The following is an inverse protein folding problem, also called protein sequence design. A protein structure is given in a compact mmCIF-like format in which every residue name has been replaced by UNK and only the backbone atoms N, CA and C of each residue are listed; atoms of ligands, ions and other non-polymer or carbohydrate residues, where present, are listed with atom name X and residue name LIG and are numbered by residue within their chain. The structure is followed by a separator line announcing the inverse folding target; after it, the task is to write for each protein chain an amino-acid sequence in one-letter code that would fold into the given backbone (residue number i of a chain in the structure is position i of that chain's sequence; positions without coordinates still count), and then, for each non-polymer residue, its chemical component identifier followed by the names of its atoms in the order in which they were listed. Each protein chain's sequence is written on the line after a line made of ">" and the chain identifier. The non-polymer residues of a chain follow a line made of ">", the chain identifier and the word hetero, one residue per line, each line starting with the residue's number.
data_IF_393170546368
#
_entry.id   IF_393170546368
#
_cell.length_a   1.000
_cell.length_b   1.000
_cell.length_c   1.000
_cell.angle_alpha   90.00
_cell.angle_beta   90.00
_cell.angle_gamma   90.00
#
_symmetry.space_group_name_H-M   'P 1'
#
loop_
_entity.id
_entity.type
_entity.pdbx_description
1 polymer ?
#
# COMPACT_ATOMS: atom_id res chain seq x y z
N UNK A 1 28.72 -21.34 -21.26
CA UNK A 1 27.49 -20.39 -20.61
C UNK A 1 27.22 -21.19 -19.11
N UNK A 2 27.84 -20.65 -18.16
CA UNK A 2 26.98 -20.90 -16.46
C UNK A 2 25.96 -20.24 -16.51
N UNK A 3 24.86 -21.87 -15.96
CA UNK A 3 23.92 -20.98 -15.95
C UNK A 3 23.47 -20.46 -14.42
N UNK A 4 22.94 -19.56 -14.14
CA UNK A 4 22.65 -18.65 -12.56
C UNK A 4 21.67 -19.55 -12.15
N UNK A 5 21.85 -20.45 -11.20
CA UNK A 5 20.84 -20.77 -10.09
C UNK A 5 20.18 -20.25 -9.68
N UNK A 6 18.50 -20.26 -10.22
CA UNK A 6 17.30 -19.58 -9.55
C UNK A 6 17.21 -19.98 -8.25
N UNK A 7 16.92 -18.49 -7.42
CA UNK A 7 16.69 -18.87 -5.78
C UNK A 7 15.35 -19.49 -5.63
N UNK A 8 15.12 -20.75 -5.19
CA UNK A 8 13.77 -21.78 -5.22
C UNK A 8 12.80 -20.85 -4.13
N UNK A 9 13.38 -20.01 -2.91
CA UNK A 9 12.46 -18.98 -2.41
C UNK A 9 11.54 -18.40 -3.27
N UNK A 10 12.46 -17.91 -3.60
CA UNK A 10 11.79 -16.41 -4.98
C UNK A 10 10.69 -17.18 -5.93
N UNK A 11 10.63 -18.30 -6.11
CA UNK A 11 10.26 -19.13 -7.21
C UNK A 11 8.78 -19.57 -6.36
N UNK A 12 8.72 -19.79 -4.90
CA UNK A 12 7.95 -20.15 -4.11
C UNK A 12 7.15 -19.26 -3.78
N UNK A 13 8.17 -17.71 -3.38
CA UNK A 13 6.84 -16.96 -3.26
C UNK A 13 5.90 -16.07 -4.63
N UNK A 14 6.64 -16.22 -5.39
CA UNK A 14 5.99 -15.73 -6.83
C UNK A 14 4.60 -17.15 -7.23
N UNK A 15 5.10 -17.90 -7.01
CA UNK A 15 4.00 -19.00 -7.52
C UNK A 15 2.92 -18.71 -6.28
N UNK A 16 3.08 -18.48 -5.13
CA UNK A 16 2.01 -18.19 -4.04
C UNK A 16 0.98 -16.53 -4.36
N UNK A 17 2.20 -15.67 -4.50
CA UNK A 17 1.67 -14.56 -5.02
C UNK A 17 0.41 -14.95 -6.17
N UNK A 18 1.03 -15.46 -7.36
CA UNK A 18 0.23 -15.78 -8.45
C UNK A 18 -1.00 -16.80 -8.38
N UNK A 19 -1.07 -17.61 -7.45
CA UNK A 19 -1.77 -18.47 -7.20
C UNK A 19 -3.57 -17.65 -6.65
N UNK A 20 -2.74 -16.82 -5.66
CA UNK A 20 -3.76 -16.01 -4.90
C UNK A 20 -4.54 -14.87 -5.84
N UNK A 21 -3.57 -14.09 -6.43
CA UNK A 21 -3.87 -13.33 -7.87
C UNK A 21 -4.93 -14.13 -8.89
N UNK A 22 -4.37 -15.35 -9.09
CA UNK A 22 -5.40 -15.63 -10.24
C UNK A 22 -6.60 -15.70 -9.38
N UNK A 23 -6.96 -16.92 -8.32
CA UNK A 23 -7.92 -16.77 -7.86
C UNK A 23 -8.97 -15.62 -7.50
N UNK A 24 -8.34 -14.56 -7.36
CA UNK A 24 -9.24 -13.10 -6.96
C UNK A 24 -9.51 -12.77 -8.19
N UNK A 25 -8.95 -12.95 -9.42
CA UNK A 25 -9.40 -12.37 -10.61
C UNK A 25 -10.13 -13.21 -11.32
N UNK A 26 -10.17 -14.11 -11.43
CA UNK A 26 -11.07 -15.15 -11.46
C UNK A 26 -12.88 -15.27 -10.92
N UNK A 27 -12.31 -14.36 -9.63
CA UNK A 27 -13.72 -14.02 -9.02
C UNK A 27 -13.92 -12.80 -9.23
N UNK A 28 -13.44 -11.96 -10.14
CA UNK A 28 -13.97 -10.91 -10.63
C UNK A 28 -13.32 -9.52 -9.31
N UNK A 29 -12.42 -9.40 -9.36
CA UNK A 29 -11.73 -8.83 -7.94
C UNK A 29 -10.29 -8.37 -8.59
N UNK A 30 -9.86 -7.06 -8.09
CA UNK A 30 -8.69 -6.47 -8.75
C UNK A 30 -7.67 -6.74 -7.93
N UNK A 31 -6.35 -6.95 -8.17
CA UNK A 31 -5.45 -7.25 -7.76
C UNK A 31 -4.06 -6.52 -8.13
N UNK A 32 -3.89 -5.93 -7.26
CA UNK A 32 -2.31 -5.29 -8.04
C UNK A 32 -1.35 -5.13 -7.26
N UNK A 33 0.13 -5.52 -7.81
CA UNK A 33 1.16 -6.23 -7.10
C UNK A 33 1.84 -4.51 -6.41
N UNK A 34 2.38 -5.13 -5.11
CA UNK A 34 3.18 -3.80 -4.38
C UNK A 34 4.83 -4.12 -5.26
N UNK A 35 5.79 -3.07 -5.61
CA UNK A 35 6.90 -3.38 -6.14
C UNK A 35 7.88 -3.04 -4.55
N UNK A 36 8.45 -3.84 -4.37
CA UNK A 36 8.93 -4.56 -3.45
C UNK A 36 10.26 -3.52 -2.79
N UNK A 37 10.51 -2.35 -3.70
CA UNK A 37 11.20 -1.07 -3.03
C UNK A 37 10.79 -0.04 -1.53
N UNK A 38 9.57 -0.80 -1.71
CA UNK A 38 8.76 -0.10 -0.19
C UNK A 38 8.71 -1.13 0.72
N UNK A 39 9.39 -1.47 1.62
CA UNK A 39 9.49 -2.70 2.88
C UNK A 39 8.35 -2.54 3.93
N UNK A 40 7.12 -2.32 3.64
CA UNK A 40 6.08 -2.61 4.83
C UNK A 40 5.30 -3.39 4.76
N UNK A 41 6.11 -4.69 4.13
CA UNK A 41 5.35 -5.92 4.55
C UNK A 41 4.34 -6.58 3.72
N UNK A 42 3.56 -5.83 2.64
CA UNK A 42 2.44 -6.05 2.43
C UNK A 42 2.92 -6.30 0.44
N UNK A 43 2.33 -7.54 0.30
CA UNK A 43 2.79 -7.63 -1.26
C UNK A 43 1.85 -7.30 -2.55
N UNK A 44 0.69 -7.34 -1.81
CA UNK A 44 -0.67 -6.61 -2.92
C UNK A 44 -1.95 -6.03 -1.92
N UNK A 45 -2.23 -5.72 -3.22
CA UNK A 45 -3.93 -4.82 -2.78
C UNK A 45 -4.76 -5.54 -3.50
N UNK A 46 -5.42 -5.86 -3.05
CA UNK A 46 -7.03 -5.97 -3.67
C UNK A 46 -8.22 -5.07 -3.50
N UNK A 47 -8.79 -4.95 -4.60
CA UNK A 47 -10.41 -3.78 -4.88
C UNK A 47 -10.96 -4.82 -4.70
N UNK A 48 -12.07 -5.00 -4.22
CA UNK A 48 -13.17 -5.69 -3.91
C UNK A 48 -14.58 -5.41 -5.14
N UNK A 49 -15.20 -6.43 -5.49
CA UNK A 49 -15.85 -5.94 -7.10
C UNK A 49 -17.20 -6.49 -6.52
N UNK A 50 -18.49 -5.87 -6.91
CA UNK A 50 -19.78 -6.43 -6.63
C UNK A 50 -20.41 -5.82 -8.35
N UNK A 51 -21.01 -6.59 -8.96
CA UNK A 51 -21.85 -6.21 -10.24
C UNK A 51 -20.95 -5.72 -11.07
N UNK A 52 -19.34 -5.99 -10.88
CA UNK A 52 -18.42 -5.60 -12.46
C UNK A 52 -17.91 -3.59 -11.40
N UNK A 53 -18.51 -3.42 -10.58
CA UNK A 53 -18.33 -2.16 -10.12
C UNK A 53 -17.38 -2.35 -9.06
N UNK A 54 -16.92 -1.92 -8.32
CA UNK A 54 -15.52 -1.48 -7.01
C UNK A 54 -16.77 -1.03 -6.10
N UNK A 55 -16.75 -1.44 -4.99
CA UNK A 55 -17.06 -1.13 -3.73
C UNK A 55 -16.63 -0.12 -2.88
N UNK A 56 -16.10 0.09 -3.42
CA UNK A 56 -15.20 1.09 -2.17
C UNK A 56 -14.19 0.32 -0.87
N UNK A 57 -14.05 -1.26 -1.30
CA UNK A 57 -13.88 -1.54 -0.40
C UNK A 57 -11.99 -2.51 -0.92
N UNK A 58 -11.00 -2.01 -0.06
CA UNK A 58 -9.64 -2.65 -0.38
C UNK A 58 -9.21 -3.20 0.97
N UNK A 59 -8.26 -4.53 1.04
CA UNK A 59 -7.61 -4.71 1.53
C UNK A 59 -6.21 -5.11 1.11
N UNK A 60 -5.34 -4.84 2.35
CA UNK A 60 -3.48 -5.15 1.67
C UNK A 60 -3.41 -6.71 2.04
N UNK A 61 -2.53 -7.57 1.10
CA UNK A 61 -1.92 -8.60 1.56
C UNK A 61 -0.97 -9.32 1.52
N UNK A 62 -0.42 -9.79 2.64
CA UNK A 62 1.21 -10.20 2.83
C UNK A 62 0.90 -12.19 2.66
N UNK A 63 1.60 -11.95 1.65
CA UNK A 63 1.52 -13.61 1.13
C UNK A 63 2.64 -14.16 0.92
N UNK A 64 2.53 -15.25 1.86
CA UNK A 64 3.71 -16.60 1.94
C UNK A 64 3.50 -17.86 1.03
N UNK A 65 4.76 -18.43 0.79
CA UNK A 65 4.33 -19.37 0.27
C UNK A 65 5.79 -20.63 0.53
N UNK A 66 5.09 -21.78 0.82
CA UNK A 66 6.05 -22.77 1.45
C UNK A 66 5.86 -23.35 2.67
N UNK A 67 5.99 -25.00 3.09
CA UNK A 67 6.25 -25.77 4.23
C UNK A 67 6.87 -25.16 5.46
N UNK A 68 7.75 -23.82 5.47
CA UNK A 68 8.09 -23.26 6.77
C UNK A 68 7.30 -22.29 6.91
N UNK A 69 6.02 -22.28 6.23
CA UNK A 69 4.93 -21.17 7.01
C UNK A 69 4.08 -22.61 8.21
N UNK A 70 4.23 -23.83 8.11
CA UNK A 70 3.49 -24.72 9.27
C UNK A 70 3.71 -24.98 10.19
N UNK A 71 2.67 -24.88 10.84
CA UNK A 71 2.55 -24.19 12.34
C UNK A 71 1.42 -25.50 13.21
N UNK A 72 1.39 -25.49 14.24
CA UNK A 72 0.73 -26.80 15.22
C UNK A 72 -0.25 -26.21 14.65
N UNK A 73 -1.54 -26.85 14.42
CA UNK A 73 -3.11 -26.46 13.94
C UNK A 73 -3.09 -25.62 12.67
N UNK A 74 -1.81 -25.24 11.82
CA UNK A 74 -2.36 -24.97 10.85
C UNK A 74 -1.37 -24.12 10.07
N UNK A 75 -0.83 -22.89 9.98
CA UNK A 75 0.09 -21.90 9.59
C UNK A 75 -0.17 -20.73 10.27
N UNK A 76 1.39 -20.02 10.43
CA UNK A 76 1.85 -19.06 11.21
C UNK A 76 2.73 -17.86 10.09
N UNK A 77 2.10 -16.61 10.35
CA UNK A 77 2.92 -15.32 9.66
C UNK A 77 4.03 -14.61 10.60
N UNK A 78 4.78 -14.11 10.44
CA UNK A 78 5.72 -13.57 11.37
C UNK A 78 5.22 -11.87 11.13
N UNK A 79 5.00 -11.32 12.22
CA UNK A 79 4.30 -10.16 12.81
C UNK A 79 5.56 -8.98 12.78
N UNK A 80 6.87 -9.60 13.11
CA UNK A 80 8.18 -8.76 12.57
C UNK A 80 8.20 -6.97 13.31
N UNK A 81 8.86 -6.62 12.07
CA UNK A 81 8.67 -4.88 12.55
C UNK A 81 7.09 -3.61 11.95
N UNK A 82 6.52 -5.06 10.89
CA UNK A 82 5.25 -4.25 10.47
C UNK A 82 3.76 -4.25 11.46
N UNK A 83 3.97 -4.88 12.62
CA UNK A 83 2.69 -4.44 13.25
C UNK A 83 2.17 -3.74 13.63
N UNK A 84 2.97 -2.42 13.67
CA UNK A 84 2.34 -1.77 13.67
C UNK A 84 1.79 -0.64 12.54
N UNK A 85 2.14 -0.71 11.47
CA UNK A 85 1.92 -0.68 9.95
C UNK A 85 0.77 -1.43 9.95
N UNK A 86 0.48 -2.71 10.24
CA UNK A 86 -0.98 -3.44 9.95
C UNK A 86 -1.63 -3.55 11.13
N UNK A 87 -1.60 -2.94 12.08
CA UNK A 87 -2.23 -2.27 13.27
C UNK A 87 -3.34 -0.78 12.75
N UNK A 88 -2.35 0.21 12.10
CA UNK A 88 -2.72 1.98 12.51
C UNK A 88 -3.06 2.09 10.49
N UNK A 89 -2.99 0.72 9.70
CA UNK A 89 -3.34 1.34 8.38
C UNK A 89 -5.00 1.20 8.26
N UNK A 90 -5.11 1.94 7.46
CA UNK A 90 -6.74 2.09 7.01
C UNK A 90 -7.11 1.15 6.28
N UNK A 91 -6.11 0.47 5.52
CA UNK A 91 -6.34 -0.30 4.79
C UNK A 91 -6.41 -2.35 5.23
N UNK A 92 -7.16 -2.82 6.28
CA UNK A 92 -7.25 -3.69 6.47
C UNK A 92 -6.08 -4.86 5.90
N UNK A 93 -5.27 -5.19 6.70
CA UNK A 93 -3.87 -6.76 6.24
C UNK A 93 -4.40 -7.72 6.80
N UNK A 94 -4.23 -8.84 5.58
CA UNK A 94 -4.58 -9.76 5.64
C UNK A 94 -3.89 -11.04 5.26
N UNK A 95 -3.15 -11.76 6.03
CA UNK A 95 -1.92 -13.00 5.76
C UNK A 95 -2.44 -13.92 4.97
N UNK A 96 -2.20 -14.47 3.42
CA UNK A 96 -2.07 -15.73 3.11
C UNK A 96 -1.10 -16.13 2.70
N UNK A 97 -1.45 -17.88 3.23
CA UNK A 97 -0.11 -18.64 2.89
C UNK A 97 -0.63 -19.67 1.79
N UNK A 98 0.35 -20.37 1.07
CA UNK A 98 0.22 -21.27 0.23
C UNK A 98 1.08 -22.12 0.42
N UNK A 99 0.14 -22.98 0.83
CA UNK A 99 0.74 -24.48 0.86
C UNK A 99 1.28 -25.38 -0.28
N UNK A 100 2.53 -25.22 -0.99
CA UNK A 100 3.05 -25.98 -2.28
C UNK A 100 2.63 -27.20 -2.35
N UNK A 101 2.48 -28.39 -1.01
CA UNK A 101 2.22 -29.74 -1.24
C UNK A 101 0.55 -30.01 -1.63
N UNK A 102 -0.06 -29.31 -0.71
CA UNK A 102 -1.73 -29.49 -1.24
C UNK A 102 -2.14 -28.44 -2.71
N UNK A 103 -1.13 -27.61 -2.56
CA UNK A 103 -1.48 -26.39 -3.13
C UNK A 103 -2.83 -25.42 -3.01
N UNK A 104 -3.12 -25.33 -1.73
CA UNK A 104 -4.06 -24.72 -1.20
C UNK A 104 -3.51 -23.74 -0.44
N UNK A 105 -4.54 -22.52 -0.49
CA UNK A 105 -4.21 -21.14 0.06
C UNK A 105 -5.36 -21.00 1.60
N UNK A 106 -4.63 -20.53 2.62
CA UNK A 106 -5.30 -20.29 3.78
C UNK A 106 -5.04 -18.94 4.10
N UNK A 107 -5.95 -18.28 4.84
CA UNK A 107 -5.97 -16.79 5.36
C UNK A 107 -6.58 -16.63 6.83
N UNK A 108 -5.80 -15.41 7.35
CA UNK A 108 -6.37 -15.16 8.16
C UNK A 108 -5.49 -13.80 8.24
N UNK A 109 -7.05 -12.78 9.06
CA UNK A 109 -7.18 -11.20 8.67
C UNK A 109 -6.14 -10.54 9.93
N UNK A 110 -5.00 -10.28 9.76
CA UNK A 110 -3.68 -9.61 10.68
C UNK A 110 -4.17 -8.97 11.66
N UNK A 111 -4.78 -7.32 10.96
CA UNK A 111 -5.51 -6.10 11.04
C UNK A 111 -6.21 -7.07 12.83
N UNK A 112 -7.09 -7.40 12.67
CA UNK A 112 -7.82 -8.16 13.52
C UNK A 112 -7.58 -8.75 14.25
N UNK A 113 -6.34 -10.14 14.37
CA UNK A 113 -5.58 -10.38 15.58
C UNK A 113 -4.70 -8.97 16.09
N UNK A 114 -3.95 -7.97 15.50
CA UNK A 114 -3.41 -7.64 15.92
C UNK A 114 -4.10 -6.88 17.20
N UNK A 115 -5.29 -6.01 16.82
CA UNK A 115 -6.36 -5.49 17.39
C UNK A 115 -6.99 -6.04 18.62
N UNK A 116 -7.10 -6.80 18.62
CA UNK A 116 -7.57 -8.09 19.67
C UNK A 116 -6.55 -8.24 20.80
N UNK A 117 -5.25 -8.07 20.14
CA UNK A 117 -4.24 -8.64 20.87
C UNK A 117 -4.02 -7.38 21.51
N UNK A 118 -3.71 -6.14 21.05
CA UNK A 118 -3.37 -5.04 21.94
C UNK A 118 -4.39 -4.40 22.67
N UNK A 119 -5.83 -4.78 22.75
CA UNK A 119 -6.89 -4.45 23.60
C UNK A 119 -7.11 -5.46 24.58
N UNK A 120 -6.20 -6.57 24.50
CA UNK A 120 -6.11 -7.47 25.46
C UNK A 120 -4.60 -6.94 26.44
N UNK A 121 -3.92 -6.24 25.78
CA UNK A 121 -2.57 -5.69 26.47
C UNK A 121 -1.57 -6.54 26.25
N UNK A 122 -1.89 -7.39 24.90
CA UNK A 122 -0.55 -8.19 24.90
C UNK A 122 0.18 -8.19 23.51
N UNK A 123 1.60 -8.46 23.43
CA UNK A 123 2.47 -8.02 22.14
C UNK A 123 1.90 -9.82 21.13
N UNK A 124 1.13 -9.23 20.12
CA UNK A 124 1.28 -10.04 19.43
C UNK A 124 2.27 -10.59 18.21
N UNK A 125 3.55 -11.97 18.13
CA UNK A 125 4.17 -11.91 17.31
C UNK A 125 4.17 -12.86 15.91
N UNK A 126 2.77 -13.57 15.90
CA UNK A 126 2.43 -14.28 15.01
C UNK A 126 1.09 -13.69 14.98
N UNK A 127 0.77 -13.75 13.53
CA UNK A 127 -0.78 -13.68 13.00
C UNK A 127 -1.01 -15.85 13.17
N UNK A 128 -1.55 -15.85 13.82
CA UNK A 128 -2.11 -17.43 12.90
C UNK A 128 -3.39 -17.61 12.08
N UNK A 129 -3.12 -18.75 11.51
CA UNK A 129 -4.16 -18.87 10.32
C UNK A 129 -3.95 -20.05 10.38
N UNK A 130 -5.81 -20.68 10.58
CA UNK A 130 -6.38 -21.97 11.06
C UNK A 130 -6.24 -22.69 9.14
N UNK A 131 -6.05 -24.22 9.93
CA UNK A 131 -5.97 -25.32 8.78
C UNK A 131 -6.73 -25.02 7.69
N UNK A 132 -8.73 -25.03 8.54
CA UNK A 132 -9.49 -24.74 7.85
C UNK A 132 -9.87 -23.93 7.11
N UNK A 133 -8.99 -22.29 7.74
CA UNK A 133 -9.42 -21.25 6.97
C UNK A 133 -9.26 -20.99 5.49
N UNK A 134 -9.27 -22.25 4.86
CA UNK A 134 -9.11 -22.27 3.44
C UNK A 134 -9.21 -21.20 2.07
N UNK A 135 -8.62 -20.58 1.01
CA UNK A 135 -9.14 -19.97 0.66
C UNK A 135 -9.44 -20.50 -1.11
N UNK A 136 -10.12 -20.59 -1.52
CA UNK A 136 -10.49 -21.03 -3.05
C UNK A 136 -12.15 -20.98 -3.48
N UNK A 137 -12.31 -21.50 -4.64
CA UNK A 137 -13.14 -21.33 -5.58
C UNK A 137 -14.66 -21.37 -4.50
N UNK A 138 -14.43 -22.00 -3.59
CA UNK A 138 -16.33 -22.62 -2.67
C UNK A 138 -15.54 -21.06 -1.80
N UNK A 139 -15.00 -20.96 -0.82
CA UNK A 139 -14.77 -19.91 0.00
C UNK A 139 -14.39 -18.61 -0.24
N UNK A 140 -14.27 -18.03 -1.39
CA UNK A 140 -13.66 -16.51 -1.99
C UNK A 140 -14.56 -15.73 -1.41
N UNK A 141 -15.98 -16.35 -1.82
CA UNK A 141 -16.78 -15.12 -1.81
C UNK A 141 -17.12 -15.04 -0.41
N UNK A 142 -17.31 -16.13 0.92
CA UNK A 142 -17.61 -16.16 2.34
C UNK A 142 -16.05 -15.31 2.61
N UNK A 143 -14.93 -15.12 2.64
CA UNK A 143 -13.93 -14.44 2.59
C UNK A 143 -14.02 -12.81 2.35
N UNK A 144 -14.61 -12.81 0.78
CA UNK A 144 -15.00 -10.67 0.71
C UNK A 144 -15.70 -10.51 1.09
N UNK A 145 -17.08 -11.30 1.61
CA UNK A 145 -18.20 -10.69 1.96
C UNK A 145 -17.43 -10.36 3.87
N UNK A 146 -17.07 -11.46 4.31
CA UNK A 146 -16.50 -11.22 5.73
C UNK A 146 -15.28 -10.17 5.39
N UNK A 147 -14.19 -9.74 5.09
CA UNK A 147 -13.60 -8.93 5.01
C UNK A 147 -14.22 -7.45 4.66
N UNK A 148 -15.68 -7.27 3.47
CA UNK A 148 -16.11 -6.17 3.47
C UNK A 148 -17.27 -5.60 4.72
N UNK A 149 -17.35 -6.97 5.31
CA UNK A 149 -17.90 -6.43 6.81
C UNK A 149 -17.26 -5.60 7.89
N UNK A 150 -15.84 -6.62 7.99
CA UNK A 150 -14.78 -5.84 8.63
C UNK A 150 -14.22 -4.74 8.32
N UNK A 151 -14.12 -4.12 6.87
CA UNK A 151 -14.36 -2.62 6.72
C UNK A 151 -15.39 -1.72 7.15
N UNK A 152 -16.07 -2.12 6.96
CA UNK A 152 -17.76 -1.00 7.52
C UNK A 152 -17.84 -0.93 8.58
N UNK A 153 -17.37 -1.98 9.82
CA UNK A 153 -17.23 -1.83 10.98
C UNK A 153 -16.27 -1.14 11.03
N UNK A 154 -14.80 -1.12 10.60
CA UNK A 154 -13.79 0.17 10.79
C UNK A 154 -14.29 1.55 10.34
N UNK A 155 -15.22 1.67 9.61
CA UNK A 155 -15.86 2.68 9.03
C UNK A 155 -16.29 4.13 10.27
N UNK A 156 -16.09 3.62 11.33
CA UNK A 156 -16.38 4.22 12.50
C UNK A 156 -14.62 5.42 12.58
N UNK A 157 -13.78 4.41 12.07
CA UNK A 157 -12.04 5.93 11.52
C UNK A 157 -12.63 6.72 10.96
N UNK A 158 -13.23 6.50 9.70
CA UNK A 158 -13.63 7.52 8.69
C UNK A 158 -14.29 8.57 9.30
N UNK A 159 -15.38 8.65 9.96
CA UNK A 159 -16.27 9.38 10.91
C UNK A 159 -15.16 10.15 11.44
N UNK A 160 -14.51 9.69 12.47
CA UNK A 160 -13.30 10.00 13.54
C UNK A 160 -12.23 10.82 13.03
N UNK A 161 -12.06 10.49 12.01
CA UNK A 161 -10.86 11.16 10.65
C UNK A 161 -11.80 12.57 10.32
N UNK A 162 -13.10 12.23 9.73
CA UNK A 162 -13.59 13.47 9.43
C UNK A 162 -13.59 14.77 10.70
N UNK A 163 -14.32 14.51 11.58
CA UNK A 163 -14.17 14.70 12.56
C UNK A 163 -13.07 15.67 13.16
N UNK A 164 -12.16 14.86 13.09
CA UNK A 164 -10.78 15.55 13.82
C UNK A 164 -10.31 16.36 12.21
N UNK A 165 -10.42 16.15 11.19
CA UNK A 165 -9.85 16.80 9.97
C UNK A 165 -11.02 17.96 9.57
N UNK A 166 -12.19 18.01 10.31
CA UNK A 166 -13.04 18.64 9.99
C UNK A 166 -13.29 18.74 8.05
N UNK A 167 -13.09 17.81 7.86
CA UNK A 167 -13.52 17.42 6.53
C UNK A 167 -14.12 15.70 5.90
N UNK A 168 -15.64 16.31 5.30
CA UNK A 168 -16.27 15.19 4.92
C UNK A 168 -15.35 13.93 3.93
N UNK A 169 -15.22 12.83 4.56
CA UNK A 169 -14.63 12.04 3.84
C UNK A 169 -15.73 11.34 3.15
N UNK A 170 -15.47 11.29 2.31
CA UNK A 170 -16.62 10.61 1.25
C UNK A 170 -16.65 8.96 1.33
N UNK A 171 -17.48 8.25 1.27
CA UNK A 171 -17.43 6.50 1.46
C UNK A 171 -16.85 6.27 0.12
N UNK A 172 -17.04 6.89 -1.12
CA UNK A 172 -16.37 6.69 -2.36
C UNK A 172 -15.21 7.06 -2.75
N UNK A 173 -14.50 7.62 -1.76
CA UNK A 173 -13.08 8.27 -2.02
C UNK A 173 -12.08 7.08 -1.35
N UNK A 174 -10.96 6.72 -1.80
CA UNK A 174 -9.79 6.21 -1.37
C UNK A 174 -8.98 6.85 0.29
N UNK A 175 -9.10 6.42 1.21
CA UNK A 175 -8.79 7.34 2.16
C UNK A 175 -7.37 6.15 2.69
N UNK A 176 -6.54 7.10 2.89
CA UNK A 176 -5.05 6.23 3.80
C UNK A 176 -4.96 7.40 4.66
N UNK A 177 -4.69 6.64 6.31
CA UNK A 177 -4.25 7.76 7.36
C UNK A 177 -2.82 6.91 7.71
N UNK A 178 -2.54 7.80 8.04
CA UNK A 178 -0.76 7.44 8.74
C UNK A 178 -0.48 8.56 9.93
N UNK A 179 -0.36 7.88 11.28
CA UNK A 179 0.28 8.72 12.06
C UNK A 179 2.06 8.69 11.67
N UNK A 180 2.63 9.54 12.12
CA UNK A 180 4.17 9.86 11.68
C UNK A 180 4.78 9.47 12.94
N UNK A 181 6.03 9.82 13.37
CA UNK A 181 6.95 9.60 14.03
C UNK A 181 6.71 10.97 15.14
N UNK A 182 6.53 11.72 14.93
CA UNK A 182 6.11 12.93 15.83
C UNK A 182 4.43 12.93 16.39
N UNK A 183 3.39 11.87 16.49
CA UNK A 183 2.30 12.09 16.65
C UNK A 183 1.69 12.38 15.89
N UNK A 184 2.30 13.14 14.57
CA UNK A 184 0.84 14.26 13.88
C UNK A 184 0.07 13.05 12.73
N UNK A 185 -1.11 13.66 12.57
CA UNK A 185 -2.01 12.74 12.29
C UNK A 185 -2.19 13.26 10.42
N UNK A 186 -2.14 12.14 9.56
CA UNK A 186 -1.67 12.33 7.88
C UNK A 186 -3.42 11.73 7.54
N UNK A 187 -3.59 12.08 6.46
CA UNK A 187 -5.07 12.14 5.87
C UNK A 187 -4.19 12.09 4.37
N UNK A 188 -4.21 11.13 3.11
CA UNK A 188 -4.51 11.20 2.05
C UNK A 188 -5.75 10.66 1.33
N UNK A 189 -6.67 11.18 0.53
CA UNK A 189 -7.81 11.20 0.22
C UNK A 189 -7.75 11.19 -1.19
N UNK A 190 -8.01 10.32 -2.18
CA UNK A 190 -8.22 10.39 -3.38
C UNK A 190 -9.43 9.80 -3.98
N UNK A 191 -10.34 11.40 -4.33
CA UNK A 191 -11.40 11.01 -4.80
C UNK A 191 -11.98 10.36 -6.07
N UNK A 192 -12.70 9.55 -6.24
CA UNK A 192 -12.94 8.79 -7.42
C UNK A 192 -13.43 9.77 -8.54
N UNK A 193 -12.50 9.05 -9.75
CA UNK A 193 -12.12 9.67 -11.43
C UNK A 193 -11.48 10.65 -11.13
N UNK A 194 -10.65 11.10 -9.86
CA UNK A 194 -9.58 12.59 -9.70
C UNK A 194 -8.55 12.46 -10.03
N UNK A 195 -7.86 13.05 -10.85
CA UNK A 195 -6.66 13.29 -11.31
C UNK A 195 -5.99 13.45 -10.04
N UNK A 196 -6.56 14.51 -9.11
CA UNK A 196 -5.33 14.91 -8.29
C UNK A 196 -5.89 14.05 -6.70
N UNK A 197 -5.00 14.08 -5.95
CA UNK A 197 -5.43 13.77 -4.63
C UNK A 197 -5.15 14.64 -3.35
N UNK A 198 -5.64 14.99 -2.06
CA UNK A 198 -5.83 16.06 -1.13
C UNK A 198 -5.31 14.47 0.20
N UNK A 199 -4.30 15.77 0.35
CA UNK A 199 -3.42 15.36 1.75
C UNK A 199 -3.82 16.65 2.66
N UNK A 200 -4.30 15.99 4.03
CA UNK A 200 -4.47 17.04 5.62
C UNK A 200 -3.70 16.55 6.69
N UNK A 201 -3.10 17.41 6.93
CA UNK A 201 -2.24 17.02 8.22
C UNK A 201 -2.52 17.80 9.16
N UNK A 202 -2.49 17.47 10.29
CA UNK A 202 -2.73 18.02 11.67
C UNK A 202 -2.14 19.22 11.58
N UNK A 203 -0.52 19.09 11.97
CA UNK A 203 0.08 20.25 12.36
C UNK A 203 -0.08 21.66 10.93
N UNK A 204 -0.54 21.08 9.53
CA UNK A 204 -0.67 21.99 8.66
C UNK A 204 -2.13 22.51 8.91
N UNK A 205 -3.06 22.43 10.17
CA UNK A 205 -4.21 22.33 10.51
C UNK A 205 -4.96 21.98 10.06
N UNK A 206 -4.69 20.94 9.40
CA UNK A 206 -6.15 19.96 8.25
C UNK A 206 -6.04 21.22 7.35
N UNK A 207 -5.45 22.15 6.73
CA UNK A 207 -5.85 22.64 5.15
C UNK A 207 -5.33 21.72 4.14
N UNK A 208 -6.35 21.64 3.49
CA UNK A 208 -6.18 20.86 2.00
C UNK A 208 -5.22 20.88 1.28
N UNK A 209 -3.71 20.45 0.81
CA UNK A 209 -3.14 20.38 0.08
C UNK A 209 -3.36 18.97 -0.95
N UNK A 210 -3.42 20.17 -2.11
CA UNK A 210 -3.51 19.12 -3.20
C UNK A 210 -2.29 18.56 -3.97
N UNK A 211 -2.22 17.50 -4.28
CA UNK A 211 -0.96 16.21 -4.55
C UNK A 211 -1.35 15.67 -6.29
N UNK A 212 -1.06 15.98 -6.65
CA UNK A 212 -0.46 15.07 -7.73
C UNK A 212 0.20 13.49 -7.47
N UNK A 213 -0.73 12.38 -7.88
CA UNK A 213 -0.31 11.34 -7.21
C UNK A 213 0.90 10.62 -7.89
N UNK A 214 0.93 11.39 -9.48
CA UNK A 214 1.96 10.82 -10.17
C UNK A 214 3.45 11.33 -10.28
N UNK A 215 3.04 12.40 -9.54
CA UNK A 215 4.35 13.40 -9.52
C UNK A 215 4.29 14.27 -8.23
N UNK A 216 4.75 13.63 -6.94
CA UNK A 216 4.32 13.93 -5.86
C UNK A 216 5.53 14.93 -5.46
N UNK A 217 6.76 14.63 -5.87
CA UNK A 217 7.75 16.25 -6.05
C UNK A 217 7.97 16.49 -6.67
N UNK A 218 9.06 18.02 -6.67
CA UNK A 218 9.35 18.39 -8.03
C UNK A 218 10.39 17.23 -8.88
N UNK A 219 11.63 16.53 -8.24
CA UNK A 219 12.34 15.73 -9.38
C UNK A 219 11.31 14.29 -9.62
N UNK A 220 9.92 14.17 -9.32
CA UNK A 220 8.82 12.95 -10.18
C UNK A 220 8.65 14.00 -11.22
N UNK A 221 7.93 15.17 -11.04
CA UNK A 221 7.41 15.60 -12.09
C UNK A 221 8.34 16.28 -13.52
N UNK A 222 9.85 16.70 -13.07
CA UNK A 222 11.06 16.11 -14.08
C UNK A 222 11.43 15.15 -14.65
N UNK A 223 12.04 14.00 -13.70
CA UNK A 223 11.37 12.99 -14.29
C UNK A 223 10.70 12.22 -15.15
N UNK A 224 9.24 12.64 -14.99
CA UNK A 224 7.98 12.65 -16.17
C UNK A 224 8.48 13.06 -17.08
N UNK A 225 8.82 14.44 -17.14
CA UNK A 225 9.16 15.88 -18.58
C UNK A 225 10.34 14.90 -19.78
N UNK A 226 11.04 13.52 -18.64
CA UNK A 226 12.02 12.53 -19.32
C UNK A 226 13.39 13.44 -19.21
N UNK A 227 13.07 13.85 -18.36
CA UNK A 227 15.19 15.01 -17.60
C UNK A 227 15.61 13.91 -16.46
N UNK A 228 16.50 12.86 -16.81
CA UNK A 228 17.72 11.93 -16.28
C UNK A 228 18.61 12.51 -15.20
N UNK A 229 19.05 13.78 -15.52
CA UNK A 229 20.07 14.29 -14.79
C UNK A 229 19.53 15.73 -14.33
N UNK A 230 20.42 16.23 -13.57
CA UNK A 230 20.52 17.93 -13.36
C UNK A 230 20.83 18.82 -14.22
N UNK A 231 22.12 17.84 -15.12
CA UNK A 231 22.43 18.52 -15.95
C UNK A 231 21.61 18.56 -17.48
N UNK A 232 20.65 17.79 -17.87
CA UNK A 232 19.61 17.43 -18.81
C UNK A 232 19.11 18.89 -18.56
N UNK A 233 18.03 18.60 -16.98
CA UNK A 233 17.72 19.87 -16.63
C UNK A 233 18.42 21.51 -16.75
N UNK A 234 19.31 21.43 -16.27
CA UNK A 234 20.17 23.01 -16.12
C UNK A 234 20.09 23.78 -17.77
N UNK A 235 20.78 22.38 -18.24
CA UNK A 235 20.71 22.72 -20.10
C UNK A 235 19.80 23.25 -20.68
N UNK A 236 18.61 22.67 -20.51
CA UNK A 236 16.82 22.70 -20.59
C UNK A 236 16.41 24.32 -20.41
N UNK A 237 16.51 24.44 -18.87
CA UNK A 237 16.62 25.92 -18.63
C UNK A 237 17.60 27.17 -19.06
N UNK A 238 18.29 26.39 -19.91
CA UNK A 238 19.60 27.64 -20.01
C UNK A 238 20.03 28.54 -18.85
N UNK A 239 20.85 27.66 -17.86
CA UNK A 239 21.17 28.46 -16.44
C UNK A 239 22.32 28.44 -16.41
N UNK A 240 22.99 29.46 -16.00
CA UNK A 240 24.53 29.49 -15.80
C UNK A 240 25.06 28.93 -15.45
N UNK A 241 26.42 28.65 -15.84
CA UNK A 241 27.42 27.59 -15.26
C UNK A 241 27.14 26.30 -15.77
N UNK A 242 26.06 25.56 -16.39
CA UNK A 242 25.80 23.78 -16.77
C UNK A 242 27.52 23.37 -17.66
N UNK A 243 27.88 24.32 -17.98
CA UNK A 243 29.42 23.61 -18.71
C UNK A 243 30.53 23.16 -17.14
N UNK A 244 30.14 23.61 -16.11
CA UNK A 244 30.91 23.32 -14.43
C UNK A 244 29.74 22.29 -13.97
N UNK A 245 28.89 21.99 -13.90
CA UNK A 245 28.58 21.09 -13.49
C UNK A 245 29.24 19.75 -14.36
N UNK A 246 29.32 18.82 -13.49
CA UNK A 246 29.84 17.23 -13.59
C UNK A 246 29.03 16.71 -14.96
N UNK A 247 29.50 16.03 -15.67
CA UNK A 247 29.01 14.92 -16.73
C UNK A 247 27.93 13.85 -15.75
N UNK A 248 28.24 13.23 -14.74
CA UNK A 248 27.86 12.68 -13.68
C UNK A 248 26.96 13.43 -12.80
N UNK A 249 26.24 14.14 -12.62
CA UNK A 249 25.21 14.71 -11.72
C UNK A 249 24.34 13.82 -11.23
N UNK A 250 24.11 13.11 -10.51
CA UNK A 250 23.35 11.51 -10.57
C UNK A 250 21.68 12.49 -10.72
N UNK A 251 20.45 11.28 -10.49
CA UNK A 251 19.37 11.27 -10.63
C UNK A 251 18.49 12.56 -9.90
N UNK A 252 18.31 12.76 -11.02
CA UNK A 252 17.41 13.97 -10.91
C UNK A 252 16.08 13.96 -9.55
N UNK A 253 16.00 13.12 -9.08
CA UNK A 253 15.34 12.80 -8.44
C UNK A 253 16.10 12.52 -7.08
N UNK A 254 17.53 12.41 -6.44
CA UNK A 254 18.16 12.20 -5.43
C UNK A 254 18.51 13.46 -5.60
N UNK A 255 18.58 14.38 -6.24
CA UNK A 255 19.30 16.16 -6.30
C UNK A 255 18.38 16.84 -5.70
N UNK A 256 17.10 16.99 -6.62
CA UNK A 256 16.10 18.08 -5.88
C UNK A 256 15.04 17.62 -5.09
N UNK A 257 14.54 16.20 -4.68
CA UNK A 257 14.34 16.01 -3.12
C UNK A 257 15.25 15.24 -2.32
N UNK A 258 16.57 15.98 -2.38
CA UNK A 258 16.63 15.92 -0.70
C UNK A 258 15.72 16.37 0.45
N UNK A 259 15.31 17.10 0.08
CA UNK A 259 13.74 17.57 1.17
C UNK A 259 12.31 17.88 -0.13
N UNK A 260 12.31 16.66 -0.12
CA UNK A 260 10.91 16.01 -0.56
C UNK A 260 9.73 17.37 -0.11
N UNK A 261 9.18 17.75 -1.06
CA UNK A 261 8.07 19.01 -1.36
C UNK A 261 7.13 18.17 -2.18
N UNK A 262 5.96 18.09 -1.03
CA UNK A 262 4.92 17.79 -2.23
C UNK A 262 3.64 18.77 -2.14
N UNK A 263 2.67 18.36 -3.03
CA UNK A 263 1.73 19.92 -3.60
C UNK A 263 2.47 21.44 -3.40
N UNK A 264 3.87 21.34 -3.62
CA UNK A 264 4.28 22.50 -4.09
C UNK A 264 4.47 23.45 -2.40
N UNK A 265 4.13 23.00 -1.44
CA UNK A 265 4.33 24.04 -0.51
C UNK A 265 4.48 23.35 0.93
N UNK A 266 4.27 21.82 1.17
CA UNK A 266 4.55 21.47 2.31
C UNK A 266 5.54 20.25 2.28
N UNK A 267 6.59 20.29 3.39
CA UNK A 267 7.77 19.78 3.35
C UNK A 267 7.31 17.82 3.89
N UNK A 268 8.14 17.07 3.52
CA UNK A 268 7.33 15.96 3.99
C UNK A 268 9.05 14.53 4.02
N UNK A 269 9.38 13.80 5.44
CA UNK A 269 10.19 13.30 5.53
C UNK A 269 10.40 11.97 5.19
N UNK A 270 11.12 11.51 4.54
CA UNK A 270 11.52 10.30 3.79
C UNK A 270 10.01 8.91 4.12
N UNK A 271 9.56 8.39 5.52
CA UNK A 271 8.60 8.14 6.22
C UNK A 271 7.37 8.20 5.18
N UNK A 272 7.10 9.52 5.27
CA UNK A 272 5.95 10.30 5.35
C UNK A 272 5.61 9.75 3.47
N UNK A 273 6.82 10.50 2.53
CA UNK A 273 6.94 10.29 1.03
C UNK A 273 7.00 9.14 0.69
N UNK A 274 7.48 8.12 1.22
CA UNK A 274 7.33 6.61 1.03
C UNK A 274 5.74 6.38 1.07
N UNK A 275 5.48 6.43 2.35
CA UNK A 275 3.59 6.37 2.40
C UNK A 275 2.39 6.73 1.33
N UNK A 276 3.42 8.23 1.10
CA UNK A 276 2.55 9.28 -0.02
C UNK A 276 2.66 8.40 -1.43
N UNK A 277 3.99 8.03 -1.78
CA UNK A 277 4.21 7.16 -2.93
C UNK A 277 3.28 5.96 -3.10
N UNK A 278 3.26 5.03 -1.96
CA UNK A 278 2.74 3.76 -2.10
C UNK A 278 0.86 4.47 -1.81
N UNK A 279 0.14 5.15 -1.42
CA UNK A 279 -1.06 5.53 -1.75
C UNK A 279 -1.43 5.90 -2.67
N UNK A 280 -0.60 6.88 -3.58
CA UNK A 280 -0.55 7.64 -4.96
C UNK A 280 -0.87 5.78 -5.95
N UNK A 281 0.02 4.82 -5.70
CA UNK A 281 0.11 4.00 -6.34
C UNK A 281 -1.13 2.80 -6.20
N UNK A 282 -1.62 2.49 -5.17
CA UNK A 282 -2.62 2.01 -4.59
C UNK A 282 -4.18 2.81 -5.37
N UNK A 283 -4.19 4.00 -4.98
CA UNK A 283 -4.90 5.26 -5.52
C UNK A 283 -5.25 5.04 -7.01
N UNK A 284 -3.99 4.49 -7.68
CA UNK A 284 -4.36 4.63 -9.01
C UNK A 284 -5.53 4.21 -9.79
N UNK A 285 -6.20 2.94 -9.50
CA UNK A 285 -7.49 2.66 -10.25
C UNK A 285 -8.76 3.25 -9.83
N UNK A 286 -8.48 3.90 -8.87
CA UNK A 286 -9.73 4.96 -8.24
C UNK A 286 -9.87 6.00 -8.77
N UNK A 287 -8.57 6.51 -9.80
CA UNK A 287 -8.19 7.83 -10.59
C UNK A 287 -8.97 7.45 -11.75
N UNK A 288 -8.78 6.00 -12.29
CA UNK A 288 -8.98 5.53 -13.62
C UNK A 288 -10.25 5.21 -13.98
N UNK A 289 -10.80 4.69 -12.13
CA UNK A 289 -12.81 4.29 -12.19
C UNK A 289 -13.46 5.47 -12.73
N UNK A 290 -14.58 5.04 -13.68
CA UNK A 290 -15.83 5.69 -14.20
C UNK A 290 -16.56 6.11 -12.58
N UNK A 291 -16.59 7.61 -13.09
CA UNK A 291 -17.28 8.52 -11.95
C UNK A 291 -18.69 7.86 -11.81
#
# INVERSE_FOLDING_TARGET
>A
MEMSKANRNRVTADRARNRFTALMQEHGHLVHKIDGDNDFGEDLYVGFLEDDRTTGDTIAVQVKGGVSYRAAGGYSVRVSQHGETWLKTNVPVVCVVHDPESDTLHWGNASDQLRQAKLAGTDLRTIAIERDAVLDDTTVAAFVTTMRAHIRDRGEIRHALSVMSGHVLDTTDYLAYFMNEYSEDIIFRQPRASATALLLHSDWGWKPIEIDPEALTLGDRFAQLGFTSLRELAEHLNLPGVDELPTDVGDVREQLDKIPVVGGQFIVNQPELAWLRACAAASQWWRAAPA
#
